data_IF_633231304110
#
_entry.id   IF_633231304110
#
_cell.length_a   1.000
_cell.length_b   1.000
_cell.length_c   1.000
_cell.angle_alpha   90.00
_cell.angle_beta   90.00
_cell.angle_gamma   90.00
#
_symmetry.space_group_name_H-M   'P 1'
#
loop_
_entity.id
_entity.type
_entity.pdbx_description
1 polymer ?
#
# COMPACT_ATOMS: atom_id res chain seq x y z
N UNK A 1 14.95 -19.43 9.59
CA UNK A 1 14.21 -19.22 8.37
C UNK A 1 15.13 -18.51 7.28
N UNK A 2 15.26 -19.08 6.33
CA UNK A 2 16.24 -18.72 5.30
C UNK A 2 15.23 -17.49 5.14
N UNK A 3 16.32 -16.26 5.07
CA UNK A 3 15.61 -14.93 4.64
C UNK A 3 15.87 -14.82 3.19
N UNK A 4 14.69 -14.33 2.49
CA UNK A 4 13.95 -14.19 1.37
C UNK A 4 15.30 -12.97 0.53
N UNK A 5 15.63 -13.42 0.06
CA UNK A 5 16.46 -12.73 -1.11
C UNK A 5 16.39 -12.86 -2.44
N UNK A 6 17.34 -11.63 -3.67
CA UNK A 6 17.14 -12.07 -4.87
C UNK A 6 18.09 -13.27 -5.08
N UNK A 7 19.22 -13.75 -4.36
CA UNK A 7 20.29 -15.01 -4.82
C UNK A 7 19.20 -15.88 -4.07
N UNK A 8 18.15 -15.97 -3.74
CA UNK A 8 17.66 -17.55 -3.00
C UNK A 8 16.01 -17.44 -4.19
N UNK A 9 15.85 -16.25 -4.25
CA UNK A 9 14.63 -16.45 -5.29
C UNK A 9 14.57 -17.44 -6.59
N UNK A 10 15.45 -18.17 -7.39
CA UNK A 10 15.14 -19.01 -8.35
C UNK A 10 14.62 -20.50 -7.40
N UNK A 11 15.49 -20.85 -6.64
CA UNK A 11 15.18 -21.70 -5.88
C UNK A 11 13.83 -22.14 -5.02
N UNK A 12 13.45 -20.85 -4.48
CA UNK A 12 12.48 -20.52 -3.65
C UNK A 12 10.70 -20.65 -4.67
N UNK A 13 11.18 -20.19 -5.64
CA UNK A 13 10.23 -20.40 -7.04
C UNK A 13 10.20 -21.81 -7.33
N UNK A 14 11.15 -22.64 -7.97
CA UNK A 14 10.75 -24.39 -7.63
C UNK A 14 10.35 -24.82 -6.76
N UNK A 15 10.50 -24.27 -5.56
CA UNK A 15 9.77 -25.04 -4.40
C UNK A 15 8.46 -24.76 -4.29
N UNK A 16 7.68 -23.39 -4.89
CA UNK A 16 6.50 -23.11 -4.61
C UNK A 16 5.35 -23.55 -5.79
N UNK A 17 6.63 -23.83 -6.86
CA UNK A 17 5.85 -23.99 -7.35
C UNK A 17 5.20 -25.62 -8.17
N UNK A 18 6.21 -26.47 -6.97
CA UNK A 18 5.95 -27.50 -6.21
C UNK A 18 5.02 -27.89 -5.46
N UNK A 19 4.35 -26.62 -4.36
CA UNK A 19 3.47 -26.80 -3.57
C UNK A 19 2.30 -26.86 -3.85
N UNK A 20 1.73 -27.75 -3.69
CA UNK A 20 -0.04 -28.39 -4.30
C UNK A 20 -0.62 -27.44 -3.49
N UNK A 21 -0.84 -27.61 -1.94
CA UNK A 21 -1.33 -26.48 -0.66
C UNK A 21 -1.22 -24.75 -1.70
N UNK A 22 -0.30 -24.58 -1.77
CA UNK A 22 -0.30 -22.68 -2.34
C UNK A 22 -0.85 -22.94 -3.98
N UNK A 23 -0.86 -23.78 -4.58
CA UNK A 23 -1.65 -24.05 -5.60
C UNK A 23 -2.95 -24.10 -5.47
N UNK A 24 -3.42 -24.56 -4.47
CA UNK A 24 -4.69 -24.75 -4.29
C UNK A 24 -5.31 -23.47 -3.90
N UNK A 25 -4.36 -23.03 -2.91
CA UNK A 25 -4.54 -21.76 -2.32
C UNK A 25 -5.15 -20.36 -3.55
N UNK A 26 -3.83 -20.46 -4.16
CA UNK A 26 -4.04 -19.42 -5.13
C UNK A 26 -5.06 -19.63 -6.56
N UNK A 27 -5.40 -21.14 -6.58
CA UNK A 27 -6.40 -20.82 -7.52
C UNK A 27 -7.87 -20.97 -6.99
N UNK A 28 -7.94 -21.52 -5.82
CA UNK A 28 -9.25 -21.07 -4.73
C UNK A 28 -9.97 -19.67 -4.50
N UNK A 29 -8.21 -18.80 -3.48
CA UNK A 29 -8.99 -17.56 -3.41
C UNK A 29 -8.98 -16.36 -4.50
N UNK A 30 -8.90 -16.40 -5.64
CA UNK A 30 -9.07 -15.18 -6.59
C UNK A 30 -10.78 -15.52 -6.80
N UNK A 31 -11.56 -16.82 -7.28
CA UNK A 31 -12.67 -17.05 -7.30
C UNK A 31 -13.55 -16.80 -6.28
N UNK A 32 -13.11 -16.94 -5.15
CA UNK A 32 -13.54 -17.16 -3.72
C UNK A 32 -13.63 -15.83 -3.25
N UNK A 33 -12.76 -14.77 -3.26
CA UNK A 33 -12.35 -13.25 -3.58
C UNK A 33 -14.02 -12.76 -4.25
N UNK A 34 -13.81 -12.70 -5.27
CA UNK A 34 -14.80 -12.01 -6.24
C UNK A 34 -16.46 -12.46 -6.03
N UNK A 35 -16.68 -13.91 -5.46
CA UNK A 35 -18.32 -14.28 -4.92
C UNK A 35 -18.43 -13.32 -3.48
N UNK A 36 -17.10 -13.38 -2.44
CA UNK A 36 -17.08 -13.08 -0.94
C UNK A 36 -17.48 -11.34 -0.71
N UNK A 37 -16.74 -10.83 -2.38
CA UNK A 37 -16.86 -9.21 -2.66
C UNK A 37 -18.62 -9.00 -3.25
N UNK A 38 -19.11 -10.00 -4.27
CA UNK A 38 -20.35 -10.05 -4.86
C UNK A 38 -21.70 -9.82 -3.74
N UNK A 39 -21.23 -11.10 -2.95
CA UNK A 39 -22.19 -11.30 -1.92
C UNK A 39 -22.38 -10.11 -0.51
N UNK A 40 -21.23 -9.40 0.05
CA UNK A 40 -20.75 -8.29 0.45
C UNK A 40 -21.51 -6.92 -0.01
N UNK A 41 -21.46 -7.12 -1.71
CA UNK A 41 -22.27 -5.95 -1.97
C UNK A 41 -23.60 -5.71 -2.11
N UNK A 42 -24.12 -7.16 -2.11
CA UNK A 42 -25.62 -7.54 -2.03
C UNK A 42 -26.42 -7.42 -1.02
N UNK A 43 -25.72 -7.81 -0.08
CA UNK A 43 -25.97 -6.93 1.74
C UNK A 43 -26.35 -5.94 2.27
N UNK A 44 -25.21 -5.00 1.39
CA UNK A 44 -25.27 -4.04 1.76
C UNK A 44 -26.61 -2.65 0.63
N UNK A 45 -27.56 -2.47 0.41
CA UNK A 45 -28.35 -1.81 -0.71
C UNK A 45 -28.34 -0.67 -1.07
N UNK A 46 -27.60 0.11 -0.34
CA UNK A 46 -26.98 1.69 -0.68
C UNK A 46 -25.66 1.57 -0.93
N UNK A 47 -24.72 0.23 -1.28
CA UNK A 47 -23.49 0.20 -1.55
C UNK A 47 -22.93 1.06 -3.11
N UNK A 48 -23.69 1.07 -3.43
CA UNK A 48 -23.75 1.65 -4.93
C UNK A 48 -23.12 3.35 -4.70
N UNK A 49 -24.30 4.02 -4.14
CA UNK A 49 -24.53 4.91 -3.37
C UNK A 49 -23.22 5.75 -2.82
N UNK A 50 -23.06 4.79 -1.52
CA UNK A 50 -21.51 4.85 -0.90
C UNK A 50 -20.47 5.01 -1.80
N UNK A 51 -20.29 4.06 -2.77
CA UNK A 51 -19.49 4.59 -3.63
C UNK A 51 -19.27 5.13 -4.47
N UNK A 52 -20.17 5.92 -4.82
CA UNK A 52 -19.95 7.12 -5.44
C UNK A 52 -19.67 8.55 -4.88
N UNK A 53 -20.53 8.34 -3.89
CA UNK A 53 -19.84 9.12 -2.83
C UNK A 53 -18.82 9.35 -2.04
N UNK A 54 -17.81 8.19 -2.09
CA UNK A 54 -16.93 7.82 -1.67
C UNK A 54 -15.57 8.50 -3.21
N UNK A 55 -16.32 8.51 -4.23
CA UNK A 55 -15.23 9.27 -5.35
C UNK A 55 -15.69 10.24 -5.04
N UNK A 56 -16.77 11.06 -5.05
CA UNK A 56 -17.15 12.75 -5.03
C UNK A 56 -15.88 12.84 -3.98
N UNK A 57 -15.93 12.51 -3.03
CA UNK A 57 -15.25 12.74 -2.00
C UNK A 57 -13.63 13.08 -2.18
N UNK A 58 -13.48 11.75 -3.07
CA UNK A 58 -11.98 11.76 -3.44
C UNK A 58 -11.28 12.75 -4.63
N UNK A 59 -12.34 12.97 -5.40
CA UNK A 59 -12.87 13.92 -6.17
C UNK A 59 -12.58 15.63 -5.80
N UNK A 60 -13.22 16.03 -5.01
CA UNK A 60 -13.09 17.45 -4.09
C UNK A 60 -12.01 17.50 -3.48
N UNK A 61 -10.96 16.22 -2.80
CA UNK A 61 -9.85 15.95 -2.12
C UNK A 61 -8.79 16.48 -2.73
N UNK A 62 -8.63 15.85 -3.80
CA UNK A 62 -7.93 16.07 -5.60
C UNK A 62 -8.07 17.74 -6.12
N UNK A 63 -9.38 18.01 -6.26
CA UNK A 63 -9.55 19.76 -6.28
C UNK A 63 -9.04 20.52 -5.54
N UNK A 64 -8.46 20.55 -4.19
CA UNK A 64 -8.27 20.94 -3.16
C UNK A 64 -7.33 20.59 -2.29
N UNK A 65 -6.30 20.18 -3.11
CA UNK A 65 -4.97 19.06 -2.92
C UNK A 65 -3.94 20.33 -1.79
N UNK A 66 -4.03 21.19 -2.07
CA UNK A 66 -2.78 22.63 -1.43
C UNK A 66 -3.83 22.52 -0.09
N UNK A 67 -5.01 22.75 0.42
CA UNK A 67 -5.28 22.85 1.49
C UNK A 67 -5.17 21.35 2.31
N UNK A 68 -5.50 19.87 1.80
CA UNK A 68 -5.81 19.05 2.49
C UNK A 68 -4.18 18.30 2.58
N UNK A 69 -3.02 18.83 1.97
CA UNK A 69 -1.72 18.69 2.07
C UNK A 69 -0.85 19.05 3.17
N UNK A 70 -1.35 20.53 3.41
CA UNK A 70 -0.58 21.18 4.79
C UNK A 70 -1.57 20.48 5.71
N UNK A 71 -2.54 20.46 5.84
CA UNK A 71 -3.69 19.83 7.26
C UNK A 71 -3.20 18.32 7.62
N UNK A 72 -2.78 17.48 6.62
CA UNK A 72 -2.15 16.09 6.44
C UNK A 72 -0.92 16.33 7.21
N UNK A 73 -0.17 17.30 6.65
CA UNK A 73 1.28 17.47 7.44
C UNK A 73 1.13 18.10 8.76
N UNK A 74 0.48 18.97 8.93
CA UNK A 74 0.24 19.47 10.64
C UNK A 74 -0.56 18.39 11.29
N UNK A 75 -1.37 17.06 11.12
CA UNK A 75 -1.43 16.22 11.69
C UNK A 75 -0.29 15.02 11.67
N UNK A 76 0.66 14.64 10.85
CA UNK A 76 1.27 13.49 10.99
C UNK A 76 2.33 14.58 11.74
N UNK A 77 2.72 15.68 12.01
CA UNK A 77 3.68 16.15 12.88
C UNK A 77 3.25 16.55 14.09
N UNK A 78 1.80 16.63 14.48
CA UNK A 78 1.18 16.55 16.22
C UNK A 78 1.09 14.94 16.45
N UNK A 79 1.37 14.02 15.45
CA UNK A 79 1.52 12.83 15.97
C UNK A 79 3.48 12.14 16.14
N UNK A 80 4.09 13.20 15.76
CA UNK A 80 5.18 13.38 16.23
C UNK A 80 5.62 12.45 14.56
N UNK A 81 5.31 11.89 13.71
CA UNK A 81 5.71 11.95 12.07
C UNK A 81 6.61 13.61 11.52
N UNK A 82 6.98 13.19 10.65
CA UNK A 82 7.60 14.10 9.97
C UNK A 82 7.33 14.33 7.92
N UNK A 83 6.65 15.09 7.69
CA UNK A 83 6.62 15.11 6.13
C UNK A 83 7.59 15.76 5.27
N UNK A 84 8.19 15.20 4.51
CA UNK A 84 9.11 15.20 3.53
C UNK A 84 8.37 16.01 2.22
N UNK A 85 8.22 16.98 1.76
CA UNK A 85 8.14 17.77 0.22
C UNK A 85 9.24 17.50 -0.37
N UNK A 86 8.67 16.48 -1.65
CA UNK A 86 9.52 16.64 -2.33
C UNK A 86 8.84 16.97 -4.03
N UNK A 87 9.83 18.17 -4.86
CA UNK A 87 9.24 18.41 -5.81
C UNK A 87 9.37 17.36 -7.31
N UNK A 88 10.47 16.73 -7.13
CA UNK A 88 10.85 15.96 -8.03
C UNK A 88 11.56 14.65 -7.36
N UNK A 89 11.76 13.40 -7.87
CA UNK A 89 12.20 12.24 -7.64
C UNK A 89 13.36 12.71 -6.91
N UNK A 90 14.34 13.06 -7.68
CA UNK A 90 15.51 13.04 -7.13
C UNK A 90 15.65 13.90 -5.23
N UNK A 91 14.88 14.93 -5.30
CA UNK A 91 14.49 15.38 -4.27
C UNK A 91 14.02 14.05 -3.19
N UNK A 92 13.18 13.48 -3.28
CA UNK A 92 12.70 12.31 -2.71
C UNK A 92 13.37 11.20 -2.25
N UNK A 93 14.01 10.98 -3.01
CA UNK A 93 15.55 9.80 -2.78
C UNK A 93 16.76 10.78 -2.49
N UNK A 94 16.70 11.91 -2.30
CA UNK A 94 17.80 13.00 -1.13
C UNK A 94 17.62 12.54 -0.01
N UNK A 95 15.86 12.78 0.40
CA UNK A 95 15.97 12.84 1.87
C UNK A 95 15.34 11.51 1.89
N UNK A 96 15.06 10.08 1.22
CA UNK A 96 14.97 8.94 1.97
C UNK A 96 16.66 8.82 2.29
N UNK A 97 17.26 8.69 0.99
CA UNK A 97 18.72 8.62 1.89
C UNK A 97 19.31 8.79 2.68
N UNK A 98 19.21 10.61 2.93
CA UNK A 98 19.40 11.03 4.52
C UNK A 98 18.91 10.81 5.59
N UNK A 99 17.60 10.23 5.41
CA UNK A 99 17.50 9.53 6.74
C UNK A 99 17.62 8.77 7.27
N UNK A 100 18.19 7.77 6.05
CA UNK A 100 18.62 6.28 6.00
C UNK A 100 19.72 6.33 6.74
N UNK A 101 20.64 7.55 6.56
CA UNK A 101 22.22 7.81 6.93
C UNK A 101 22.29 8.15 8.22
N UNK A 102 21.44 8.94 8.45
CA UNK A 102 21.35 9.92 9.63
C UNK A 102 21.17 8.50 10.95
N UNK A 103 20.00 7.72 10.54
CA UNK A 103 19.51 6.63 11.47
C UNK A 103 19.97 5.66 11.74
N UNK A 104 21.17 4.96 10.29
CA UNK A 104 22.32 4.18 10.18
C UNK A 104 21.21 2.73 9.66
N UNK A 105 20.01 3.28 9.09
CA UNK A 105 18.85 2.05 8.88
C UNK A 105 19.50 0.96 7.97
N UNK A 106 19.44 -0.36 8.44
CA UNK A 106 19.87 -1.63 8.12
C UNK A 106 18.77 -2.45 7.04
N UNK A 107 17.60 -2.28 7.61
CA UNK A 107 16.50 -2.45 7.11
C UNK A 107 15.49 -1.42 6.83
N UNK A 108 14.81 -1.42 5.75
CA UNK A 108 13.80 -0.57 5.43
C UNK A 108 12.48 -0.96 4.57
N UNK A 109 10.96 -1.03 5.75
CA UNK A 109 9.77 -1.89 5.16
C UNK A 109 9.10 -0.42 4.53
N UNK A 110 9.18 -0.68 3.15
CA UNK A 110 8.10 0.04 2.25
C UNK A 110 6.44 -0.09 2.61
N UNK A 111 6.27 1.43 2.79
CA UNK A 111 4.45 1.22 2.93
C UNK A 111 4.35 1.90 1.72
N UNK A 112 2.82 1.17 1.27
CA UNK A 112 2.05 1.73 0.26
C UNK A 112 1.03 2.25 0.70
N UNK A 113 0.31 3.30 0.71
CA UNK A 113 -0.65 4.12 0.64
C UNK A 113 -1.29 3.99 -0.42
#
# INVERSE_FOLDING_TARGET
MESASTATFPKNVKGALADTQLQYAMTEMGPRFVERRAKAREALPEFDQLRDQARDIKNHVLDHLDIYLERYEEKVNAAGGHVHWAATADDARAAILGICQRVGAKLVTKGKS
#
